data_IF_255644660280
#
_entry.id   IF_255644660280
#
_cell.length_a   1.000
_cell.length_b   1.000
_cell.length_c   1.000
_cell.angle_alpha   90.00
_cell.angle_beta   90.00
_cell.angle_gamma   90.00
#
_symmetry.space_group_name_H-M   'P 1'
#
loop_
_entity.id
_entity.type
_entity.pdbx_description
1 polymer ?
#
# COMPACT_ATOMS: atom_id res chain seq x y z
N UNK A 1 -13.81 23.76 10.69
CA UNK A 1 -13.44 23.24 9.72
C UNK A 1 -13.05 24.16 9.18
N UNK A 2 -13.77 25.71 8.57
CA UNK A 2 -13.13 26.97 7.96
C UNK A 2 -12.62 27.46 9.19
N UNK A 3 -12.63 27.63 10.55
CA UNK A 3 -11.75 28.21 11.64
C UNK A 3 -10.68 27.35 11.24
N UNK A 4 -10.27 26.22 11.34
CA UNK A 4 -9.04 25.56 11.37
C UNK A 4 -8.29 26.10 10.35
N UNK A 5 -8.71 26.70 9.08
CA UNK A 5 -7.76 27.08 8.03
C UNK A 5 -8.10 28.49 8.04
N UNK A 6 -8.09 29.25 9.06
CA UNK A 6 -8.32 30.74 8.94
C UNK A 6 -6.80 31.43 8.48
N UNK A 7 -5.86 30.86 8.72
CA UNK A 7 -4.42 31.61 8.37
C UNK A 7 -3.94 30.85 6.59
N UNK A 8 -4.70 29.70 6.20
CA UNK A 8 -4.04 29.37 4.78
C UNK A 8 -4.55 30.57 3.79
N UNK A 9 -3.74 29.83 2.81
CA UNK A 9 -3.99 30.96 1.57
C UNK A 9 -5.46 31.61 1.01
N UNK A 10 -5.18 32.68 0.98
CA UNK A 10 -7.17 32.93 0.42
C UNK A 10 -7.77 32.45 -0.55
N UNK A 11 -6.82 31.50 -1.53
CA UNK A 11 -7.71 30.79 -2.77
C UNK A 11 -8.28 29.52 -2.03
N UNK A 12 -7.31 29.06 -1.02
CA UNK A 12 -8.04 27.96 -0.47
C UNK A 12 -9.29 28.01 0.34
N UNK A 13 -9.29 29.39 1.36
CA UNK A 13 -10.08 30.29 1.98
C UNK A 13 -11.59 30.11 1.40
N UNK A 14 -11.06 30.95 -0.16
CA UNK A 14 -12.17 30.71 -0.77
C UNK A 14 -13.30 29.88 -1.55
N UNK A 15 -12.27 28.45 -1.96
CA UNK A 15 -12.87 26.90 -2.10
C UNK A 15 -13.76 26.91 -0.82
N UNK A 16 -12.95 26.72 0.36
CA UNK A 16 -13.67 26.29 1.79
C UNK A 16 -15.35 27.69 1.89
N UNK A 17 -15.47 28.51 1.16
CA UNK A 17 -16.45 29.77 0.97
C UNK A 17 -17.92 28.39 0.48
N UNK A 18 -17.17 27.59 -0.80
CA UNK A 18 -18.65 26.78 -1.49
C UNK A 18 -18.89 26.12 -0.56
N UNK A 19 -18.52 24.79 0.41
CA UNK A 19 -18.49 23.73 0.81
C UNK A 19 -20.02 24.59 1.91
N UNK A 20 -21.04 23.53 1.78
CA UNK A 20 -22.43 24.25 2.39
C UNK A 20 -22.01 22.70 3.66
N UNK A 21 -22.06 21.76 3.36
CA UNK A 21 -21.77 21.13 4.72
C UNK A 21 -21.00 19.80 4.47
N UNK A 22 -20.24 19.33 5.52
CA UNK A 22 -18.89 18.53 5.83
C UNK A 22 -19.27 17.34 7.00
N UNK A 23 -18.73 16.07 6.82
CA UNK A 23 -18.63 15.07 7.21
C UNK A 23 -17.23 15.15 8.10
N UNK A 24 -17.49 14.84 9.38
CA UNK A 24 -16.26 14.29 10.19
C UNK A 24 -15.51 12.80 10.20
N UNK A 25 -14.81 12.35 9.32
CA UNK A 25 -14.53 11.24 9.34
C UNK A 25 -13.38 10.68 10.48
N UNK A 26 -13.32 10.00 11.28
CA UNK A 26 -11.89 8.85 11.73
C UNK A 26 -11.11 8.59 11.19
N UNK A 27 -9.99 8.53 10.41
CA UNK A 27 -9.42 7.79 10.24
C UNK A 27 -8.61 6.76 10.86
N UNK A 28 -8.56 5.52 10.61
CA UNK A 28 -8.43 4.70 11.36
C UNK A 28 -6.94 3.64 10.65
N UNK A 29 -6.21 2.85 11.25
CA UNK A 29 -5.75 2.15 11.14
C UNK A 29 -5.04 1.01 11.16
N UNK A 30 -4.15 -0.09 11.30
CA UNK A 30 -3.41 -0.97 11.61
C UNK A 30 -1.85 -1.66 10.77
N UNK A 31 -1.17 -2.10 11.88
CA UNK A 31 0.03 -2.18 11.26
C UNK A 31 -0.18 -3.38 10.59
N UNK A 32 0.56 -3.92 9.82
CA UNK A 32 0.67 -4.67 8.78
C UNK A 32 0.22 -6.68 9.98
N UNK A 33 -0.59 -7.18 9.54
CA UNK A 33 -0.68 -8.07 10.29
C UNK A 33 0.70 -9.32 9.94
N UNK A 34 0.87 -10.36 10.87
CA UNK A 34 1.62 -11.38 10.59
C UNK A 34 1.21 -12.38 10.19
N UNK A 35 -0.43 -12.79 9.47
CA UNK A 35 -0.69 -13.67 8.81
C UNK A 35 -2.01 -13.06 8.63
N UNK A 36 -2.69 -13.77 7.32
CA UNK A 36 -4.04 -13.35 6.79
C UNK A 36 -4.47 -14.66 7.11
N UNK A 37 -4.01 -15.81 7.10
CA UNK A 37 -4.85 -17.00 7.18
C UNK A 37 -5.11 -17.82 8.33
N UNK A 38 -6.28 -18.18 8.45
CA UNK A 38 -6.50 -18.76 9.90
C UNK A 38 -6.18 -20.41 9.84
N UNK A 39 -5.71 -20.44 11.04
CA UNK A 39 -4.83 -21.55 11.21
C UNK A 39 -5.76 -23.08 10.69
N UNK A 40 -7.00 -23.24 10.70
CA UNK A 40 -8.00 -23.78 9.52
C UNK A 40 -7.66 -24.19 8.13
N UNK A 41 -6.98 -23.15 7.31
CA UNK A 41 -6.81 -22.75 5.96
C UNK A 41 -8.33 -22.80 5.06
N UNK A 42 -9.15 -22.43 6.14
CA UNK A 42 -10.52 -22.35 5.19
C UNK A 42 -11.03 -21.11 5.00
N UNK A 43 -10.02 -20.14 5.43
CA UNK A 43 -11.08 -18.41 5.78
C UNK A 43 -9.70 -17.77 5.29
N UNK A 44 -9.40 -16.98 4.47
CA UNK A 44 -8.10 -15.89 4.23
C UNK A 44 -8.82 -14.54 4.13
N UNK A 45 -8.19 -13.66 4.60
CA UNK A 45 -8.41 -12.15 4.79
C UNK A 45 -7.71 -11.57 3.46
N UNK A 46 -8.39 -10.21 2.93
CA UNK A 46 -7.71 -9.79 1.57
C UNK A 46 -8.82 -8.20 1.71
N UNK A 47 -7.85 -7.08 0.57
CA UNK A 47 -8.38 -5.60 1.18
C UNK A 47 -8.13 -5.15 2.53
N UNK A 48 -9.11 -4.48 2.96
CA UNK A 48 -8.74 -3.53 4.40
C UNK A 48 -8.77 -4.60 5.07
N UNK A 49 -9.76 -5.39 4.98
CA UNK A 49 -9.71 -6.64 6.25
C UNK A 49 -8.42 -7.00 6.81
N UNK A 50 -7.18 -7.27 5.83
CA UNK A 50 -5.95 -7.75 6.26
C UNK A 50 -4.58 -6.06 5.99
N UNK A 51 -4.78 -5.62 5.35
CA UNK A 51 -4.26 -4.36 4.97
C UNK A 51 -4.69 -2.97 4.91
N UNK A 52 -5.91 -2.49 5.67
CA UNK A 52 -6.16 -0.90 5.79
C UNK A 52 -5.59 -0.23 5.74
N UNK A 53 -5.18 0.87 4.61
CA UNK A 53 -4.16 1.83 3.88
C UNK A 53 -4.81 2.99 4.43
N UNK A 54 -5.59 3.09 5.54
CA UNK A 54 -5.74 4.88 6.69
C UNK A 54 -4.97 4.90 7.42
N UNK A 55 -4.45 5.68 7.52
CA UNK A 55 -3.23 6.31 8.30
C UNK A 55 -3.73 6.69 10.06
N UNK A 56 -2.31 6.10 10.89
CA UNK A 56 -2.58 5.80 12.67
C UNK A 56 -2.76 6.77 13.08
N UNK A 57 -3.61 6.75 14.22
CA UNK A 57 -3.35 7.79 15.08
C UNK A 57 -1.99 7.00 15.81
N UNK A 58 -1.24 7.75 15.86
CA UNK A 58 0.10 7.44 16.86
C UNK A 58 -0.06 8.17 18.27
N UNK A 59 -0.81 7.15 18.88
CA UNK A 59 -0.78 6.90 20.65
C UNK A 59 0.79 7.18 20.94
N UNK A 60 0.84 8.46 21.24
CA UNK A 60 1.54 8.60 22.74
C UNK A 60 2.14 10.32 21.84
N UNK A 61 1.54 11.13 22.82
CA UNK A 61 1.81 12.46 23.31
C UNK A 61 0.82 13.45 24.14
N UNK A 62 0.27 13.79 25.08
CA UNK A 62 -0.91 14.23 25.39
C UNK A 62 -0.83 16.22 24.82
N UNK A 63 0.17 16.31 24.24
CA UNK A 63 -0.26 17.77 23.93
C UNK A 63 0.32 17.94 22.53
N UNK A 64 0.14 16.53 21.25
CA UNK A 64 0.66 16.70 20.18
C UNK A 64 -0.78 16.31 19.22
N UNK A 65 -1.26 17.37 18.64
CA UNK A 65 -2.35 17.57 17.70
C UNK A 65 -1.24 17.88 16.41
N UNK A 66 -1.36 16.48 15.59
CA UNK A 66 -1.34 16.45 14.09
C UNK A 66 -2.43 17.01 13.41
N UNK A 67 -2.34 17.84 12.06
CA UNK A 67 -3.49 17.96 11.52
C UNK A 67 -3.89 16.64 11.15
N UNK A 68 -4.91 16.08 11.07
CA UNK A 68 -5.74 14.74 10.78
C UNK A 68 -4.73 14.11 9.38
N UNK A 69 -4.90 12.65 9.48
CA UNK A 69 -4.16 12.06 8.34
C UNK A 69 -5.39 12.44 6.83
N UNK A 70 -4.89 11.80 5.94
CA UNK A 70 -5.66 12.01 4.30
C UNK A 70 -4.73 10.20 3.90
N UNK A 71 -5.57 10.25 3.09
CA UNK A 71 -4.90 8.86 2.13
C UNK A 71 -3.95 9.21 1.45
N UNK A 72 -2.26 8.86 1.79
CA UNK A 72 -1.43 9.80 0.37
C UNK A 72 -1.34 8.71 -0.30
N UNK A 73 -1.00 8.00 -0.19
CA UNK A 73 -0.73 6.77 -1.68
C UNK A 73 -2.25 6.76 -2.36
N UNK A 74 -3.43 6.53 -1.74
CA UNK A 74 -4.79 6.51 -2.66
C UNK A 74 -4.91 4.95 -2.90
N UNK A 75 -4.34 3.98 -2.35
CA UNK A 75 -3.99 2.77 -3.03
C UNK A 75 -4.58 1.66 -2.57
N UNK A 76 -5.58 1.65 -1.59
CA UNK A 76 -6.45 1.08 -0.92
C UNK A 76 -7.28 -0.25 -1.80
N UNK A 77 -7.87 0.36 -2.44
CA UNK A 77 -8.68 -0.52 -3.42
C UNK A 77 -8.06 -0.83 -4.85
N UNK A 78 -7.06 -0.46 -5.60
CA UNK A 78 -6.30 -1.09 -6.24
C UNK A 78 -5.53 -2.51 -5.52
N UNK A 79 -5.20 -2.31 -4.42
CA UNK A 79 -4.31 -3.16 -3.56
C UNK A 79 -5.55 -4.88 -3.19
N UNK A 80 -6.93 -4.32 -3.24
CA UNK A 80 -7.66 -5.41 -2.97
C UNK A 80 -8.12 -5.79 -4.44
N UNK A 81 -7.95 -5.22 -5.62
CA UNK A 81 -8.33 -5.96 -7.13
C UNK A 81 -6.99 -6.69 -6.42
N UNK A 82 -6.11 -6.49 -6.87
CA UNK A 82 -4.62 -7.47 -6.91
C UNK A 82 -4.50 -8.02 -6.19
N UNK A 83 -5.10 -8.20 -4.87
CA UNK A 83 -5.44 -9.22 -4.21
C UNK A 83 -6.12 -10.40 -4.91
N UNK A 84 -7.76 -9.83 -5.20
CA UNK A 84 -8.66 -10.71 -6.00
C UNK A 84 -8.06 -10.78 -7.07
N UNK A 85 -6.82 -10.96 -8.15
CA UNK A 85 -6.22 -11.05 -9.08
C UNK A 85 -5.55 -11.71 -8.87
N UNK A 86 -4.65 -12.07 -7.75
CA UNK A 86 -3.50 -13.16 -7.70
C UNK A 86 -4.09 -14.05 -6.98
N UNK A 87 -4.98 -14.20 -5.84
CA UNK A 87 -6.00 -15.08 -5.16
C UNK A 87 -6.64 -15.92 -6.30
N UNK A 88 -7.45 -15.47 -6.94
CA UNK A 88 -8.09 -16.05 -8.69
C UNK A 88 -7.33 -16.77 -9.18
N UNK A 89 -5.89 -16.23 -9.62
CA UNK A 89 -5.36 -17.02 -10.70
C UNK A 89 -4.63 -18.13 -10.10
N UNK A 90 -3.93 -18.18 -8.88
CA UNK A 90 -3.68 -18.99 -8.04
C UNK A 90 -4.50 -20.20 -7.45
N UNK A 91 -6.09 -19.64 -7.23
CA UNK A 91 -6.73 -20.89 -7.09
C UNK A 91 -7.79 -21.48 -8.38
N UNK A 92 -7.91 -20.89 -9.52
CA UNK A 92 -7.87 -21.46 -11.08
C UNK A 92 -7.36 -22.62 -10.90
N UNK A 93 -6.05 -22.80 -10.58
CA UNK A 93 -4.88 -24.14 -10.72
C UNK A 93 -5.88 -25.23 -9.62
N UNK A 94 -6.24 -25.32 -8.91
CA UNK A 94 -6.97 -26.06 -7.85
C UNK A 94 -7.46 -27.39 -8.40
N UNK A 95 -6.99 -28.51 -8.03
CA UNK A 95 -8.01 -29.40 -9.06
C UNK A 95 -8.09 -30.97 -7.01
N UNK A 96 -7.71 -30.26 -5.76
CA UNK A 96 -8.29 -30.97 -5.10
C UNK A 96 -8.14 -29.92 -3.51
N UNK A 97 -9.37 -30.35 -2.80
CA UNK A 97 -8.75 -28.86 -1.86
C UNK A 97 -8.23 -29.11 -0.50
N UNK A 98 -7.22 -30.11 -0.56
CA UNK A 98 -5.90 -30.47 -0.05
C UNK A 98 -4.75 -29.87 -0.57
N UNK A 99 -4.65 -28.98 -1.40
CA UNK A 99 -3.78 -28.23 -1.74
C UNK A 99 -3.88 -26.83 -1.60
N UNK A 100 -5.12 -26.95 -1.05
CA UNK A 100 -5.76 -24.88 -0.38
C UNK A 100 -4.45 -24.70 0.22
N UNK A 101 -4.28 -25.44 1.35
CA UNK A 101 -3.32 -24.29 2.45
C UNK A 101 -2.05 -23.80 1.49
N UNK A 102 -1.12 -24.23 0.39
CA UNK A 102 -0.27 -23.92 -0.20
C UNK A 102 -0.62 -23.19 -1.07
N UNK A 103 -1.66 -23.03 -1.61
CA UNK A 103 -2.18 -22.03 -2.72
C UNK A 103 -2.26 -20.69 -1.56
N UNK A 104 -3.40 -21.14 -0.37
CA UNK A 104 -3.21 -19.77 0.49
C UNK A 104 -1.85 -19.03 0.96
N UNK A 105 -1.04 -19.77 1.47
CA UNK A 105 0.31 -19.71 1.74
C UNK A 105 0.96 -18.69 0.93
N UNK A 106 1.11 -19.20 -0.51
CA UNK A 106 1.71 -18.71 -1.79
C UNK A 106 1.22 -16.70 -2.27
N UNK A 107 -0.48 -17.51 -1.71
CA UNK A 107 -1.36 -15.92 -1.69
C UNK A 107 -0.57 -14.95 -0.89
N UNK A 108 -0.16 -15.10 0.57
CA UNK A 108 0.18 -14.42 1.89
C UNK A 108 1.64 -14.07 0.92
N UNK A 109 2.33 -14.83 0.67
CA UNK A 109 4.15 -15.06 0.66
C UNK A 109 4.07 -13.61 -0.68
N UNK A 110 3.31 -13.34 -1.82
CA UNK A 110 3.35 -12.30 -2.67
C UNK A 110 2.60 -11.30 -2.18
N UNK A 111 1.52 -11.25 -1.70
CA UNK A 111 0.73 -10.00 -1.08
C UNK A 111 1.19 -9.36 0.09
N UNK A 112 1.31 -10.23 1.16
CA UNK A 112 1.94 -9.45 2.53
C UNK A 112 2.72 -8.29 2.56
N UNK A 113 4.05 -8.46 1.97
CA UNK A 113 4.97 -7.24 1.78
C UNK A 113 4.94 -6.97 0.68
N UNK A 114 3.94 -6.64 -0.49
CA UNK A 114 3.57 -5.55 -1.39
C UNK A 114 2.48 -4.63 -0.59
N UNK A 115 1.45 -5.32 0.03
CA UNK A 115 0.64 -4.04 0.49
C UNK A 115 1.24 -3.91 1.80
N UNK A 116 2.11 -4.58 2.54
CA UNK A 116 2.81 -3.67 3.98
C UNK A 116 3.88 -2.71 3.46
N UNK A 117 4.42 -2.58 2.71
CA UNK A 117 5.39 -1.77 1.97
C UNK A 117 3.98 -0.73 1.17
N UNK A 118 3.56 -0.85 1.07
CA UNK A 118 2.06 -0.21 0.35
C UNK A 118 1.43 0.91 1.90
N UNK A 119 1.00 0.06 2.75
CA UNK A 119 0.75 1.11 3.94
C UNK A 119 2.37 1.87 4.56
N UNK A 120 3.47 1.27 4.92
CA UNK A 120 4.41 2.18 4.91
C UNK A 120 4.55 3.14 4.08
N UNK A 121 4.97 3.57 2.59
CA UNK A 121 5.07 4.51 1.99
C UNK A 121 3.86 5.40 2.67
N UNK A 122 2.52 4.74 2.31
CA UNK A 122 1.37 5.76 2.69
C UNK A 122 1.71 6.54 3.90
N UNK A 123 2.33 5.86 4.88
CA UNK A 123 2.57 6.24 6.31
C UNK A 123 3.82 7.43 6.09
N UNK A 124 4.62 7.01 5.09
CA UNK A 124 5.61 8.35 4.98
C UNK A 124 5.06 9.17 4.53
N UNK A 125 4.12 10.05 3.61
CA UNK A 125 3.42 10.75 2.88
C UNK A 125 2.69 11.42 3.59
N UNK A 126 2.36 10.96 5.12
CA UNK A 126 1.53 11.59 6.09
C UNK A 126 2.44 12.73 6.83
N UNK A 127 3.54 12.14 7.50
CA UNK A 127 5.03 13.20 7.63
C UNK A 127 5.03 14.19 6.86
N UNK A 128 5.50 14.02 5.07
CA UNK A 128 5.98 14.57 3.92
C UNK A 128 5.07 15.67 4.17
N UNK A 129 3.66 15.50 4.05
CA UNK A 129 2.91 16.96 4.46
C UNK A 129 2.48 17.47 5.06
N UNK A 130 2.69 17.24 6.38
CA UNK A 130 2.33 17.54 7.57
C UNK A 130 3.41 18.48 8.27
N UNK A 131 4.55 18.45 7.71
CA UNK A 131 6.02 19.17 8.35
C UNK A 131 5.32 20.75 8.95
N UNK A 132 5.68 20.58 10.18
CA UNK A 132 5.53 21.97 10.53
C UNK A 132 6.55 23.28 9.71
N UNK A 133 5.98 24.31 9.60
CA UNK A 133 6.92 25.62 9.51
C UNK A 133 8.16 25.16 9.85
N UNK A 134 8.97 25.38 8.99
CA UNK A 134 11.04 25.70 9.70
C UNK A 134 11.52 24.74 8.58
N UNK A 135 12.48 24.63 8.87
CA UNK A 135 14.04 24.06 7.54
C UNK A 135 13.63 23.03 6.86
N UNK A 136 13.09 22.12 7.93
CA UNK A 136 12.81 20.81 7.29
C UNK A 136 11.48 20.72 6.00
N UNK A 137 10.72 21.36 6.59
CA UNK A 137 9.27 21.90 5.68
C UNK A 137 9.71 22.41 4.28
N UNK A 138 10.71 23.72 4.85
CA UNK A 138 11.40 24.37 3.31
C UNK A 138 12.29 23.51 2.40
N UNK A 139 13.07 22.99 2.89
CA UNK A 139 13.74 21.25 2.19
C UNK A 139 12.59 20.50 1.21
N UNK A 140 11.34 20.57 2.09
CA UNK A 140 10.59 19.38 1.46
C UNK A 140 9.98 20.02 0.28
N UNK A 141 9.84 21.60 0.33
CA UNK A 141 9.18 22.68 -0.58
C UNK A 141 10.11 22.53 -1.67
N UNK A 142 11.48 22.92 -1.43
CA UNK A 142 12.26 23.06 -2.27
C UNK A 142 12.26 21.84 -3.27
N UNK A 143 12.41 20.72 -2.86
CA UNK A 143 12.44 19.36 -3.40
C UNK A 143 11.16 18.90 -4.27
N UNK A 144 9.93 19.73 -3.36
CA UNK A 144 8.79 19.40 -4.62
C UNK A 144 8.95 20.02 -5.83
N UNK A 145 9.17 21.24 -5.17
CA UNK A 145 9.19 22.73 -6.79
C UNK A 145 10.39 22.00 -7.64
N UNK A 146 11.66 21.61 -6.98
CA UNK A 146 12.17 20.70 -8.41
C UNK A 146 11.53 19.98 -9.31
N UNK A 147 11.06 18.88 -8.41
CA UNK A 147 10.07 17.76 -9.35
C UNK A 147 9.31 18.39 -9.95
N UNK A 148 8.53 19.30 -9.39
CA UNK A 148 7.57 19.98 -10.77
C UNK A 148 7.68 20.31 -11.48
N UNK A 149 8.81 21.35 -11.19
CA UNK A 149 9.90 21.80 -12.49
C UNK A 149 10.23 20.78 -13.82
N UNK A 150 11.15 19.92 -13.48
CA UNK A 150 11.21 18.23 -14.22
C UNK A 150 9.85 17.83 -14.62
N UNK A 151 9.25 18.05 -14.36
CA UNK A 151 7.71 17.43 -14.64
C UNK A 151 6.98 18.14 -15.74
N UNK A 152 7.28 19.59 -15.86
CA UNK A 152 6.43 20.95 -16.62
C UNK A 152 7.27 20.98 -17.64
N UNK A 153 8.54 20.12 -17.65
CA UNK A 153 9.60 20.43 -18.59
C UNK A 153 9.29 19.40 -19.93
N UNK A 154 9.10 17.91 -19.10
CA UNK A 154 8.66 16.66 -19.49
C UNK A 154 7.45 17.06 -20.22
N UNK A 155 6.12 17.17 -20.06
CA UNK A 155 5.23 17.91 -20.52
C UNK A 155 5.42 18.74 -21.32
N UNK A 156 5.77 19.67 -21.37
CA UNK A 156 6.53 20.49 -22.80
C UNK A 156 7.12 19.73 -23.72
N UNK A 157 8.28 19.04 -23.24
CA UNK A 157 8.78 18.55 -24.63
C UNK A 157 8.73 17.25 -24.98
N UNK A 158 7.53 16.80 -24.29
CA UNK A 158 6.98 14.99 -24.86
C UNK A 158 7.73 14.19 -24.50
N UNK A 159 9.08 14.13 -24.03
CA UNK A 159 9.62 13.05 -23.72
C UNK A 159 9.57 12.77 -22.26
N UNK A 160 10.05 11.63 -21.89
CA UNK A 160 10.22 10.68 -20.60
C UNK A 160 11.75 10.68 -20.66
N UNK A 161 12.22 11.59 -20.43
CA UNK A 161 13.77 11.38 -20.38
C UNK A 161 13.85 10.86 -18.79
N UNK A 162 14.90 9.55 -19.21
CA UNK A 162 14.72 7.90 -17.89
C UNK A 162 15.92 8.57 -17.05
N UNK A 163 16.19 9.03 -15.72
CA UNK A 163 16.82 9.28 -15.19
C UNK A 163 17.22 10.59 -14.83
N UNK A 164 16.22 11.39 -14.05
CA UNK A 164 16.09 12.52 -13.66
C UNK A 164 16.62 12.99 -12.08
N UNK A 165 17.32 11.97 -11.85
CA UNK A 165 18.13 12.57 -10.60
C UNK A 165 16.33 12.73 -9.20
N UNK A 166 15.50 12.21 -9.53
CA UNK A 166 14.07 12.35 -8.18
C UNK A 166 14.18 11.31 -7.48
N UNK A 167 15.13 10.17 -7.69
CA UNK A 167 15.50 9.14 -6.60
C UNK A 167 15.28 9.41 -5.13
N UNK A 168 14.47 9.29 -4.44
CA UNK A 168 14.27 9.89 -2.86
C UNK A 168 14.17 10.65 -2.67
N UNK A 169 13.44 11.86 -3.56
CA UNK A 169 12.59 12.99 -3.52
C UNK A 169 11.26 12.88 -2.52
N UNK A 170 10.85 13.87 -1.89
CA UNK A 170 9.98 14.40 -1.14
C UNK A 170 9.11 13.78 -1.66
N UNK A 171 8.61 14.69 -3.08
CA UNK A 171 7.63 13.89 -4.32
C UNK A 171 8.21 12.37 -4.22
N UNK A 172 7.14 11.43 -3.68
CA UNK A 172 7.32 10.31 -3.67
C UNK A 172 6.92 9.65 -5.24
N UNK A 173 5.57 10.91 -6.09
CA UNK A 173 5.45 10.14 -7.33
C UNK A 173 6.35 10.64 -8.42
N UNK A 174 7.02 11.31 -8.17
CA UNK A 174 8.58 12.17 -9.72
C UNK A 174 9.59 11.09 -9.12
N UNK A 175 9.65 9.80 -8.30
CA UNK A 175 10.16 8.87 -8.02
C UNK A 175 9.67 8.33 -9.00
N UNK A 176 11.00 7.80 -10.15
CA UNK A 176 10.43 6.89 -11.34
C UNK A 176 10.28 5.51 -11.07
N UNK A 177 11.52 5.42 -10.08
CA UNK A 177 11.80 3.67 -9.58
C UNK A 177 10.20 3.86 -8.57
N UNK A 178 9.91 4.21 -7.49
CA UNK A 178 8.34 4.28 -6.66
C UNK A 178 7.33 4.00 -7.69
N UNK A 179 7.04 5.10 -8.81
CA UNK A 179 6.40 4.87 -9.36
C UNK A 179 6.15 3.69 -10.55
N UNK A 180 7.39 3.07 -10.87
CA UNK A 180 6.88 2.10 -11.74
C UNK A 180 6.87 0.63 -11.09
N UNK A 181 7.87 0.68 -9.87
CA UNK A 181 7.08 -0.35 -9.04
C UNK A 181 5.80 -0.22 -8.62
N UNK A 182 5.06 0.78 -7.98
CA UNK A 182 3.49 0.41 -7.88
C UNK A 182 2.70 0.41 -8.99
N UNK A 183 2.94 1.14 -9.82
CA UNK A 183 1.95 1.22 -11.44
C UNK A 183 2.27 0.01 -12.91
N UNK A 184 3.75 -0.34 -12.39
CA UNK A 184 4.11 -1.30 -13.44
C UNK A 184 4.26 -2.86 -13.19
N UNK A 185 3.44 -3.14 -11.79
CA UNK A 185 3.32 -4.26 -11.09
C UNK A 185 2.05 -4.83 -12.01
N UNK A 186 2.39 -6.13 -12.45
CA UNK A 186 1.17 -6.90 -12.97
C UNK A 186 1.17 -8.16 -12.26
N UNK A 187 -0.04 -8.13 -11.11
CA UNK A 187 -0.68 -9.18 -10.30
C UNK A 187 -0.84 -10.37 -11.21
N UNK A 188 -1.46 -10.69 -12.56
CA UNK A 188 -1.56 -11.93 -12.99
C UNK A 188 0.06 -12.86 -12.87
N UNK A 189 1.05 -11.73 -13.61
CA UNK A 189 2.38 -12.30 -13.70
C UNK A 189 3.10 -12.69 -12.80
N UNK A 190 2.68 -11.82 -10.99
CA UNK A 190 3.32 -12.18 -10.38
C UNK A 190 3.10 -13.77 -9.98
N UNK A 191 1.53 -14.02 -10.06
CA UNK A 191 1.02 -15.58 -9.66
C UNK A 191 1.44 -16.66 -10.76
N UNK A 192 1.75 -16.47 -12.06
CA UNK A 192 2.60 -16.98 -12.77
C UNK A 192 3.83 -17.19 -12.74
N UNK A 193 4.86 -16.24 -12.47
CA UNK A 193 6.19 -16.26 -11.75
C UNK A 193 6.43 -17.35 -10.93
N UNK A 194 5.90 -16.91 -9.81
CA UNK A 194 5.62 -18.53 -8.37
C UNK A 194 5.20 -19.43 -8.79
N UNK A 195 3.72 -19.24 -10.13
CA UNK A 195 3.49 -20.75 -10.35
C UNK A 195 4.81 -21.64 -11.33
N UNK A 196 5.60 -20.74 -12.22
CA UNK A 196 6.68 -21.48 -13.08
C UNK A 196 8.37 -21.50 -12.01
N UNK A 197 8.36 -20.74 -10.89
CA UNK A 197 9.63 -21.08 -10.20
C UNK A 197 9.45 -22.03 -9.07
N UNK A 198 8.44 -22.75 -9.04
CA UNK A 198 8.55 -23.96 -7.79
C UNK A 198 6.51 -24.01 -7.60
N UNK A 199 6.38 -23.54 -7.75
CA UNK A 199 5.06 -23.36 -7.25
C UNK A 199 4.33 -24.89 -7.97
N UNK A 200 4.50 -25.33 -8.74
CA UNK A 200 3.58 -26.39 -9.41
C UNK A 200 4.64 -27.70 -8.94
N UNK A 201 5.68 -27.89 -7.89
CA UNK A 201 6.45 -28.59 -7.17
C UNK A 201 5.81 -28.59 -6.07
N UNK A 202 5.48 -27.46 -5.68
CA UNK A 202 4.86 -27.27 -4.09
C UNK A 202 3.89 -27.61 -4.02
N UNK A 203 2.75 -27.62 -5.49
CA UNK A 203 1.47 -28.61 -5.22
C UNK A 203 1.15 -29.83 -5.49
N UNK A 204 2.14 -30.50 -6.35
CA UNK A 204 1.82 -31.65 -6.83
C UNK A 204 2.96 -32.76 -6.01
N UNK A 205 3.50 -32.03 -4.79
CA UNK A 205 4.44 -33.43 -4.11
C UNK A 205 3.43 -33.95 -3.32
N UNK A 206 3.50 -35.30 -3.37
CA UNK A 206 2.87 -35.99 -2.88
C UNK A 206 2.71 -35.79 -1.30
N UNK A 207 1.62 -35.54 -0.99
CA UNK A 207 1.65 -34.68 0.77
C UNK A 207 1.85 -36.60 1.55
N UNK A 208 3.38 -36.41 2.06
CA UNK A 208 4.27 -37.73 2.87
C UNK A 208 3.31 -38.38 3.51
N UNK A 209 3.10 -38.90 3.79
CA UNK A 209 1.95 -39.71 4.30
C UNK A 209 2.06 -39.81 5.81
N UNK A 210 1.69 -39.12 6.67
CA UNK A 210 2.19 -39.32 8.04
C UNK A 210 1.25 -40.34 8.61
N UNK A 211 1.96 -41.49 8.32
CA UNK A 211 1.64 -42.52 9.48
C UNK A 211 1.25 -42.33 10.93
N UNK A 212 0.11 -41.50 11.41
CA UNK A 212 0.05 -41.61 12.92
C UNK A 212 0.17 -43.13 13.65
N UNK A 213 1.19 -43.61 13.87
CA UNK A 213 1.77 -44.72 14.57
C UNK A 213 1.31 -44.49 16.11
N UNK A 214 -0.25 -44.69 16.38
CA UNK A 214 -0.75 -44.88 17.64
C UNK A 214 0.55 -45.90 18.15
N UNK A 215 1.47 -45.61 19.18
CA UNK A 215 2.35 -46.36 20.24
C UNK A 215 2.00 -45.71 21.80
N UNK A 216 0.46 -46.93 21.63
CA UNK A 216 -0.28 -47.02 23.20
C UNK A 216 0.84 -48.03 23.80
N UNK A 217 1.85 -47.65 25.03
CA UNK A 217 1.89 -47.83 26.54
C UNK A 217 1.95 -47.15 27.63
#
# INVERSE_FOLDING_TARGET
>A
MRADFADFDPRLRKILGFVQSTLKWRLMDRKPLKTWIHPSFRVILLGDACHPMLNPRMLLLPNFRLPGPQPYRAQGAAMAIEDAAVLGNLLSRITHPSQLPAFLQAYEDLRLPRTAETQNQSRMNQTIFHLHDGPEQEQRDADMRKAAAVELERIREGKSKAGDGLAGSANQWADEEKSRVQFGYDADEAAEVWWREGGEHKILAPHGGVNGGLAAT
#
